data_IF_383887166318
#
_entry.id   IF_383887166318
#
_cell.length_a   1.000
_cell.length_b   1.000
_cell.length_c   1.000
_cell.angle_alpha   90.00
_cell.angle_beta   90.00
_cell.angle_gamma   90.00
#
_symmetry.space_group_name_H-M   'P 1'
#
loop_
_entity.id
_entity.type
_entity.pdbx_description
1 polymer ?
#
# COMPACT_ATOMS: atom_id res chain seq x y z
N UNK A 1 1.85 13.01 4.94
CA UNK A 1 2.06 13.61 6.49
C UNK A 1 3.37 13.29 6.86
N UNK A 2 3.69 14.62 7.77
CA UNK A 2 5.18 14.64 8.04
C UNK A 2 5.69 12.61 9.21
N UNK A 3 6.81 12.53 8.99
CA UNK A 3 7.00 11.06 9.80
C UNK A 3 8.81 11.14 9.64
N UNK A 4 9.50 11.25 11.05
CA UNK A 4 10.82 11.32 11.19
C UNK A 4 11.74 12.45 10.08
N UNK A 5 10.75 13.32 10.04
CA UNK A 5 11.42 14.83 9.01
C UNK A 5 11.03 14.20 7.74
N UNK A 6 10.12 13.47 6.92
CA UNK A 6 9.97 12.87 5.46
C UNK A 6 8.39 12.95 5.63
N UNK A 7 8.10 13.20 4.14
CA UNK A 7 6.44 13.01 4.14
C UNK A 7 5.95 12.05 3.48
N UNK A 8 5.40 11.23 4.34
CA UNK A 8 4.63 9.77 3.91
C UNK A 8 3.32 10.16 2.79
N UNK A 9 3.07 9.48 1.87
CA UNK A 9 1.96 9.27 1.56
C UNK A 9 1.23 7.62 1.01
N UNK A 10 0.40 7.16 1.92
CA UNK A 10 0.22 6.06 1.98
C UNK A 10 -1.23 5.50 0.94
N UNK A 11 -0.70 4.96 -0.18
CA UNK A 11 -1.60 4.62 -1.16
C UNK A 11 -2.56 3.42 -0.57
N UNK A 12 -3.79 2.93 -0.94
CA UNK A 12 -4.17 1.71 0.04
C UNK A 12 -5.21 1.43 -1.73
N UNK A 13 -5.35 -0.35 -1.69
CA UNK A 13 -6.58 -0.89 -2.11
C UNK A 13 -7.12 -1.76 -1.99
N UNK A 14 -8.18 -1.88 -2.04
CA UNK A 14 -9.03 -2.89 -1.40
C UNK A 14 -9.36 -3.98 -2.87
N UNK A 15 -9.37 -5.44 -2.75
CA UNK A 15 -9.78 -6.17 -3.49
C UNK A 15 -11.48 -7.57 -2.77
N UNK A 16 -12.36 -7.43 -3.83
CA UNK A 16 -13.30 -7.82 -2.38
C UNK A 16 -13.35 -9.62 -2.29
N UNK A 17 -12.35 -10.19 -2.48
CA UNK A 17 -11.49 -11.66 -2.55
C UNK A 17 -10.18 -11.37 -2.61
N UNK A 18 -9.17 -12.45 -2.11
CA UNK A 18 -7.73 -12.86 -2.11
C UNK A 18 -7.97 -14.36 -2.40
N UNK A 19 -7.42 -14.94 -3.41
CA UNK A 19 -7.93 -16.58 -4.33
C UNK A 19 -6.18 -16.89 -4.49
N UNK A 20 -6.24 -17.87 -3.70
CA UNK A 20 -4.73 -18.46 -3.38
C UNK A 20 -5.03 -19.43 -4.64
N UNK A 21 -4.28 -19.78 -5.82
CA UNK A 21 -4.49 -20.86 -6.91
C UNK A 21 -3.26 -21.86 -6.85
N UNK A 22 -3.13 -23.11 -6.09
CA UNK A 22 -2.54 -24.35 -5.78
C UNK A 22 -2.89 -25.25 -6.85
N UNK A 23 -2.38 -25.38 -8.31
CA UNK A 23 -3.30 -26.54 -9.01
C UNK A 23 -4.70 -26.76 -9.12
N UNK A 24 -4.74 -27.51 -8.78
CA UNK A 24 -6.26 -27.91 -8.94
C UNK A 24 -6.96 -27.54 -7.28
N UNK A 25 -6.03 -26.95 -6.00
CA UNK A 25 -6.99 -26.78 -5.46
C UNK A 25 -6.99 -25.02 -4.86
N UNK A 26 -7.71 -24.77 -4.83
CA UNK A 26 -8.28 -23.32 -4.56
C UNK A 26 -8.79 -22.59 -3.22
N UNK A 27 -8.24 -22.35 -2.37
CA UNK A 27 -8.83 -21.50 -1.59
C UNK A 27 -8.64 -19.94 -1.64
N UNK A 28 -9.91 -19.15 -0.82
CA UNK A 28 -10.17 -18.24 -0.78
C UNK A 28 -10.37 -17.64 0.73
N UNK A 29 -10.14 -16.50 0.71
CA UNK A 29 -10.73 -15.26 2.04
C UNK A 29 -11.34 -14.48 0.89
N UNK A 30 -12.32 -13.70 2.10
CA UNK A 30 -12.94 -12.79 1.95
C UNK A 30 -12.74 -11.47 2.07
N UNK A 31 -12.30 -10.71 1.24
CA UNK A 31 -11.71 -9.47 1.66
C UNK A 31 -10.12 -9.25 1.20
N UNK A 32 -9.15 -7.86 0.68
CA UNK A 32 -8.13 -8.36 0.76
C UNK A 32 -7.88 -6.03 0.77
N UNK A 33 -6.36 -6.00 1.55
CA UNK A 33 -6.61 -4.98 1.61
C UNK A 33 -4.67 -4.48 1.57
N UNK A 34 -4.26 -3.70 0.45
CA UNK A 34 -3.01 -3.88 0.21
C UNK A 34 -2.53 -2.38 0.22
N UNK A 35 -1.39 -2.00 0.35
CA UNK A 35 -1.00 -0.86 0.48
C UNK A 35 0.49 -0.66 0.32
N UNK A 36 0.84 1.05 -0.28
CA UNK A 36 2.20 1.27 -0.70
C UNK A 36 2.38 2.76 -0.02
N UNK A 37 3.38 2.76 0.81
CA UNK A 37 3.68 3.87 1.51
C UNK A 37 5.25 4.52 0.51
N UNK A 38 4.92 5.99 -0.28
CA UNK A 38 5.92 6.63 -0.60
C UNK A 38 6.57 7.52 0.05
N UNK A 39 7.49 7.96 0.39
CA UNK A 39 8.39 8.49 0.90
C UNK A 39 9.20 9.53 0.24
N UNK A 40 8.54 11.08 0.36
CA UNK A 40 9.04 12.19 -0.56
C UNK A 40 9.73 13.01 0.42
N UNK A 41 10.79 14.02 0.15
CA UNK A 41 11.29 14.92 0.59
C UNK A 41 10.57 16.07 1.30
N UNK A 42 9.84 16.62 0.60
CA UNK A 42 8.83 17.42 1.03
C UNK A 42 7.95 17.87 -0.11
N UNK A 43 6.33 18.10 0.30
CA UNK A 43 5.17 17.81 -1.01
C UNK A 43 5.15 18.98 -1.18
N UNK A 44 5.80 20.01 -0.83
CA UNK A 44 5.69 21.51 -1.14
C UNK A 44 6.54 22.20 -1.96
N UNK A 45 7.28 21.10 -2.59
CA UNK A 45 8.29 21.62 -4.17
C UNK A 45 7.52 21.48 -5.02
N UNK A 46 7.98 21.96 -6.55
CA UNK A 46 7.15 21.61 -7.19
C UNK A 46 7.21 20.57 -8.03
N UNK A 47 8.85 19.78 -7.85
CA UNK A 47 9.19 18.11 -7.89
C UNK A 47 9.65 17.90 -7.13
N UNK A 48 8.79 17.12 -6.15
CA UNK A 48 9.48 16.58 -5.06
C UNK A 48 10.32 15.31 -5.20
N UNK A 49 11.41 15.15 -4.37
CA UNK A 49 12.34 13.69 -4.68
C UNK A 49 11.55 12.34 -4.10
N UNK A 50 11.22 11.58 -4.49
CA UNK A 50 11.05 10.01 -3.75
C UNK A 50 12.46 9.57 -3.53
N UNK A 51 12.17 9.46 -2.16
CA UNK A 51 13.51 8.90 -0.81
C UNK A 51 13.48 7.43 -0.59
N UNK A 52 11.86 7.30 -0.54
CA UNK A 52 11.85 5.84 -0.44
C UNK A 52 9.91 5.32 -0.89
N UNK A 53 10.26 3.81 -1.52
CA UNK A 53 8.98 2.89 -1.72
C UNK A 53 8.90 2.05 -0.68
N UNK A 54 7.66 1.91 -0.35
CA UNK A 54 7.70 0.66 0.69
C UNK A 54 6.18 -0.22 0.39
N UNK A 55 6.06 -1.59 -0.36
CA UNK A 55 5.17 -1.86 -0.93
C UNK A 55 4.58 -2.83 0.52
N UNK A 56 3.52 -3.04 0.82
CA UNK A 56 2.97 -3.93 1.87
C UNK A 56 3.17 -4.97 1.07
N UNK A 57 3.91 -5.99 2.07
CA UNK A 57 3.40 -7.54 2.19
C UNK A 57 2.60 -8.24 2.82
N UNK A 58 2.76 -9.77 2.97
CA UNK A 58 1.84 -10.82 3.93
C UNK A 58 1.92 -10.31 5.50
N UNK A 59 1.10 -10.57 6.01
CA UNK A 59 1.05 -9.40 7.24
C UNK A 59 1.21 -8.37 7.39
N UNK A 60 1.77 -7.73 8.38
CA UNK A 60 2.72 -6.96 9.02
C UNK A 60 3.45 -6.08 8.34
N UNK A 61 4.36 -6.67 6.89
CA UNK A 61 5.54 -6.74 6.84
C UNK A 61 5.65 -5.32 5.16
N UNK A 62 6.84 -5.22 5.29
CA UNK A 62 7.10 -4.39 4.04
C UNK A 62 8.52 -4.77 3.31
N UNK A 63 8.19 -4.23 2.15
CA UNK A 63 9.22 -4.13 0.84
C UNK A 63 9.98 -2.99 0.88
N UNK A 64 11.17 -2.69 1.43
CA UNK A 64 11.54 -1.41 1.47
C UNK A 64 12.68 -1.18 0.15
N UNK A 65 12.14 -0.03 -0.38
CA UNK A 65 13.32 0.28 -1.57
C UNK A 65 13.63 1.65 -1.54
N UNK A 66 15.04 1.64 -1.24
CA UNK A 66 15.59 3.17 -0.57
C UNK A 66 16.98 3.30 -0.84
N UNK A 67 17.66 4.55 -1.94
CA UNK A 67 16.07 5.02 -2.53
C UNK A 67 15.90 3.87 -4.05
N UNK A 68 14.74 4.03 -4.17
CA UNK A 68 13.91 3.22 -5.46
C UNK A 68 14.34 3.39 -7.13
N UNK A 69 14.61 1.87 -7.59
CA UNK A 69 15.67 1.95 -8.73
C UNK A 69 14.89 2.10 -9.33
N UNK A 70 15.50 3.87 -10.31
CA UNK A 70 14.74 4.60 -11.11
C UNK A 70 13.96 4.01 -12.02
N UNK A 71 14.86 3.04 -12.91
CA UNK A 71 14.57 2.83 -14.09
C UNK A 71 13.67 1.73 -14.80
N UNK A 72 12.98 0.69 -13.26
CA UNK A 72 12.31 -0.21 -13.55
C UNK A 72 11.11 0.11 -12.60
N UNK A 73 11.16 1.17 -11.92
CA UNK A 73 9.81 1.22 -10.55
C UNK A 73 9.32 2.79 -10.52
N UNK A 74 9.63 3.66 -11.21
CA UNK A 74 9.56 4.72 -11.03
C UNK A 74 9.41 5.22 -12.92
N UNK A 75 8.02 5.93 -12.99
CA UNK A 75 7.84 6.49 -14.55
C UNK A 75 7.62 8.04 -13.83
N UNK A 76 8.55 8.81 -14.42
CA UNK A 76 8.69 9.99 -13.51
C UNK A 76 8.95 10.45 -12.15
N UNK A 77 7.39 11.06 -11.82
CA UNK A 77 7.33 11.28 -9.86
C UNK A 77 6.30 10.04 -9.80
N UNK A 78 6.06 9.32 -10.41
CA UNK A 78 5.27 7.69 -10.05
C UNK A 78 5.20 6.23 -9.62
N UNK A 79 5.59 6.03 -8.59
CA UNK A 79 5.74 4.88 -8.34
C UNK A 79 4.69 3.50 -8.67
N UNK A 80 5.59 2.74 -9.59
CA UNK A 80 4.51 1.87 -10.03
C UNK A 80 4.83 0.42 -9.81
N UNK A 81 3.13 -0.42 -9.29
CA UNK A 81 3.27 -1.12 -8.80
C UNK A 81 2.46 -2.57 -9.48
N UNK A 82 2.53 -3.86 -8.98
CA UNK A 82 1.70 -4.68 -9.51
C UNK A 82 0.74 -5.89 -8.39
N UNK A 83 -0.23 -6.16 -8.57
CA UNK A 83 -0.83 -6.26 -7.86
C UNK A 83 -0.64 -8.61 -7.88
N UNK A 84 -0.33 -9.18 -7.64
CA UNK A 84 0.13 -10.38 -8.35
C UNK A 84 -0.13 -11.42 -7.00
N UNK A 85 0.25 -12.92 -7.29
CA UNK A 85 0.52 -13.83 -6.23
C UNK A 85 2.07 -13.77 -5.79
N UNK A 86 2.20 -13.85 -4.71
CA UNK A 86 3.86 -14.05 -3.90
C UNK A 86 4.02 -15.45 -3.58
N UNK A 87 5.11 -15.97 -3.15
CA UNK A 87 5.90 -16.82 -3.16
C UNK A 87 4.91 -18.21 -1.98
N UNK A 88 4.22 -17.76 -1.72
CA UNK A 88 2.93 -18.14 -0.35
C UNK A 88 1.58 -18.63 -1.75
N UNK A 89 1.75 -17.85 -2.77
CA UNK A 89 0.51 -17.77 -3.16
C UNK A 89 -0.57 -17.00 -3.39
N UNK A 90 -0.58 -16.11 -2.02
CA UNK A 90 -1.38 -15.11 -1.68
C UNK A 90 -1.08 -14.08 -2.59
N UNK A 91 -1.90 -12.92 -3.05
CA UNK A 91 -1.76 -11.56 -3.50
C UNK A 91 -0.94 -10.90 -2.57
N UNK A 92 -0.52 -9.75 -3.11
CA UNK A 92 0.36 -8.83 -2.58
C UNK A 92 0.62 -8.21 -3.66
N UNK A 93 1.10 -7.04 -3.09
CA UNK A 93 1.70 -5.56 -4.37
C UNK A 93 3.18 -6.19 -4.16
N UNK A 94 3.85 -5.49 -5.26
CA UNK A 94 5.14 -5.59 -5.81
C UNK A 94 5.91 -4.32 -6.28
N UNK A 95 6.53 -3.88 -6.68
CA UNK A 95 7.20 -2.71 -7.73
C UNK A 95 7.10 -3.70 -8.69
N UNK A 96 6.61 -2.61 -9.84
CA UNK A 96 6.14 -3.37 -11.28
C UNK A 96 7.30 -2.61 -12.15
N UNK A 97 7.86 -3.21 -13.40
CA UNK A 97 8.23 -2.76 -14.32
C UNK A 97 7.79 -2.38 -15.50
N UNK A 98 6.40 -2.77 -15.51
CA UNK A 98 5.22 -2.11 -16.34
C UNK A 98 4.26 -0.72 -16.14
N UNK A 99 3.51 -0.46 -16.46
CA UNK A 99 3.02 0.79 -15.94
C UNK A 99 1.31 0.58 -16.28
N UNK A 100 0.78 0.27 -15.12
CA UNK A 100 -0.17 0.27 -14.51
C UNK A 100 -1.18 1.02 -15.25
N UNK A 101 -2.24 1.14 -13.92
CA UNK A 101 -3.28 1.97 -14.58
C UNK A 101 -3.44 2.67 -12.76
N UNK A 102 -4.50 3.54 -13.84
CA UNK A 102 -4.85 5.03 -12.33
C UNK A 102 -6.32 4.61 -11.60
N UNK A 103 -6.54 4.79 -10.65
CA UNK A 103 -7.70 4.70 -10.23
C UNK A 103 -8.15 6.60 -9.56
N UNK A 104 -9.47 6.48 -9.09
CA UNK A 104 -10.26 7.47 -8.86
C UNK A 104 -9.35 8.05 -7.19
N UNK A 105 -9.12 8.93 -7.44
CA UNK A 105 -8.00 8.87 -5.33
C UNK A 105 -9.02 9.94 -4.38
N UNK A 106 -9.67 8.82 -3.49
CA UNK A 106 -10.06 9.57 -2.29
C UNK A 106 -9.13 9.56 -1.19
N UNK A 107 -8.91 10.91 -0.90
CA UNK A 107 -7.93 10.66 0.67
C UNK A 107 -8.76 11.22 1.75
N UNK A 108 -8.74 10.22 2.73
CA UNK A 108 -8.95 10.17 4.33
C UNK A 108 -9.43 11.31 4.92
N UNK A 109 -8.87 12.17 4.53
CA UNK A 109 -9.59 13.60 5.01
C UNK A 109 -10.95 14.14 3.68
N UNK A 110 -10.66 13.55 2.64
CA UNK A 110 -11.72 14.35 1.59
C UNK A 110 -12.96 13.05 1.86
N UNK A 111 -13.15 12.02 2.74
CA UNK A 111 -13.85 10.79 2.86
C UNK A 111 -14.87 11.68 3.91
N UNK A 112 -16.57 11.62 3.84
CA UNK A 112 -17.35 11.61 4.94
C UNK A 112 -17.14 10.91 6.36
N UNK A 113 -17.69 11.61 7.45
CA UNK A 113 -17.33 11.18 9.02
C UNK A 113 -17.72 9.45 9.10
N UNK A 114 -18.93 9.23 8.19
CA UNK A 114 -19.92 7.95 7.83
C UNK A 114 -18.86 6.89 7.46
N UNK A 115 -18.03 7.66 6.17
CA UNK A 115 -17.12 6.43 5.86
C UNK A 115 -16.00 6.23 6.48
N UNK A 116 -15.04 7.50 7.42
CA UNK A 116 -14.00 7.23 7.81
C UNK A 116 -14.65 6.39 9.31
N UNK A 117 -16.01 6.56 9.65
CA UNK A 117 -16.33 6.12 11.05
C UNK A 117 -16.71 4.17 10.60
N UNK A 118 -16.84 4.21 9.35
CA UNK A 118 -17.20 2.93 8.59
C UNK A 118 -15.62 2.01 8.36
N UNK A 119 -14.66 2.92 7.92
CA UNK A 119 -13.31 1.94 7.74
C UNK A 119 -12.85 1.74 9.48
N UNK A 120 -13.05 2.67 10.15
CA UNK A 120 -12.58 2.75 11.90
C UNK A 120 -13.06 1.29 12.40
N UNK A 121 -14.53 1.02 12.40
CA UNK A 121 -14.71 -0.44 13.01
C UNK A 121 -15.57 -1.60 11.94
N UNK A 122 -15.26 -1.53 10.67
CA UNK A 122 -15.84 -2.58 10.14
C UNK A 122 -14.83 -3.61 10.00
N UNK A 123 -15.47 -4.68 10.04
CA UNK A 123 -15.13 -6.13 10.10
C UNK A 123 -14.53 -6.67 8.50
N UNK A 124 -13.61 -6.37 8.40
CA UNK A 124 -12.70 -7.27 6.76
C UNK A 124 -12.00 -8.82 7.15
N UNK A 125 -12.43 -9.26 8.25
CA UNK A 125 -11.96 -10.50 8.70
C UNK A 125 -10.91 -10.58 9.29
N UNK A 126 -10.13 -11.62 9.46
CA UNK A 126 -8.63 -11.72 10.45
C UNK A 126 -7.62 -11.57 9.93
N UNK A 127 -7.59 -11.20 8.56
CA UNK A 127 -6.65 -11.28 7.56
C UNK A 127 -6.35 -10.12 6.71
N UNK A 128 -7.53 -9.14 5.84
CA UNK A 128 -7.83 -7.95 5.65
C UNK A 128 -7.89 -6.94 6.88
N UNK A 129 -6.98 -5.59 7.10
CA UNK A 129 -7.25 -4.50 8.01
C UNK A 129 -6.96 -3.97 7.29
N UNK A 130 -7.80 -2.42 7.59
CA UNK A 130 -7.37 -0.97 6.80
C UNK A 130 -6.50 -0.41 7.31
N UNK A 131 -5.51 -0.62 6.14
CA UNK A 131 -4.11 0.19 6.49
C UNK A 131 -4.11 1.47 7.13
N UNK A 132 -5.12 2.47 6.42
CA UNK A 132 -4.43 3.58 6.84
C UNK A 132 -5.67 4.39 8.20
N UNK A 133 -6.76 3.42 8.92
CA UNK A 133 -7.50 3.66 10.04
C UNK A 133 -6.59 4.00 11.17
N UNK A 134 -7.60 4.77 12.05
CA UNK A 134 -6.50 5.26 13.04
C UNK A 134 -5.87 4.59 14.39
N UNK A 135 -6.15 3.15 14.28
CA UNK A 135 -5.39 1.54 14.52
C UNK A 135 -4.30 1.45 13.82
N UNK A 136 -4.08 1.54 12.69
CA UNK A 136 -2.99 1.05 11.64
C UNK A 136 -1.92 2.05 11.28
N UNK A 137 -2.58 3.37 10.94
CA UNK A 137 -1.81 4.32 9.90
C UNK A 137 -0.54 4.09 10.58
N UNK A 138 0.33 4.65 12.05
CA UNK A 138 1.09 5.18 12.44
C UNK A 138 2.42 3.95 12.61
N UNK A 139 1.43 2.93 12.96
CA UNK A 139 2.47 1.60 13.46
C UNK A 139 2.45 1.10 11.56
N UNK A 140 1.67 1.31 10.51
CA UNK A 140 2.05 0.78 9.23
C UNK A 140 2.92 1.82 8.62
N UNK A 141 3.45 3.08 9.06
CA UNK A 141 4.32 4.17 8.56
C UNK A 141 5.70 3.76 9.22
N UNK A 142 5.69 3.25 10.81
CA UNK A 142 6.56 2.93 11.17
C UNK A 142 7.64 1.54 10.48
N UNK A 143 6.80 0.69 10.30
CA UNK A 143 6.69 -0.56 9.71
C UNK A 143 7.65 -0.59 8.14
N UNK A 144 6.90 0.69 7.28
CA UNK A 144 7.63 0.69 6.18
C UNK A 144 8.71 1.40 6.33
N UNK A 145 9.21 1.50 7.31
CA UNK A 145 10.91 2.25 7.43
C UNK A 145 11.76 0.97 8.12
N UNK A 146 11.33 0.35 8.60
CA UNK A 146 11.54 -0.80 8.99
C UNK A 146 12.30 -2.17 8.12
N UNK A 147 13.64 -2.99 8.57
CA UNK A 147 14.01 -4.28 8.04
C UNK A 147 13.80 -5.57 8.54
#
# INVERSE_FOLDING_TARGET
MEYEGKWAIMYAWFFPKDMRNSGVVKKGVRYDWVNMVVWIDNPALAQPTILATSASTYGIRYELRKPPKARNMINGITAMVQYDEGDDLWHTIFPSEEEGEYQDLIQWDQLTDAARAALETADFGDVAKVPFNTANFENNLKLSLTY
#
